data_IF_114916587836
#
_entry.id   IF_114916587836
#
_cell.length_a   1.000
_cell.length_b   1.000
_cell.length_c   1.000
_cell.angle_alpha   90.00
_cell.angle_beta   90.00
_cell.angle_gamma   90.00
#
_symmetry.space_group_name_H-M   'P 1'
#
loop_
_entity.id
_entity.type
_entity.pdbx_description
1 polymer ?
#
# COMPACT_ATOMS: atom_id res chain seq x y z
N UNK A 1 16.96 24.64 0.66
CA UNK A 1 15.69 25.05 -0.08
C UNK A 1 14.38 23.66 -0.44
N UNK A 2 14.87 22.88 -1.56
CA UNK A 2 14.15 21.63 -1.82
C UNK A 2 13.34 20.94 -0.47
N UNK A 3 14.71 20.55 0.65
CA UNK A 3 14.23 20.18 1.78
C UNK A 3 12.88 20.56 2.17
N UNK A 4 13.28 21.96 2.91
CA UNK A 4 11.93 22.59 3.84
C UNK A 4 10.59 22.61 2.70
N UNK A 5 10.84 22.60 1.44
CA UNK A 5 9.86 22.70 1.19
C UNK A 5 9.32 21.39 0.91
N UNK A 6 9.58 20.30 0.75
CA UNK A 6 9.14 18.90 0.78
C UNK A 6 8.28 18.62 2.24
N UNK A 7 9.20 18.72 3.26
CA UNK A 7 8.82 19.21 4.84
C UNK A 7 7.57 19.66 4.75
N UNK A 8 7.42 20.71 4.10
CA UNK A 8 6.18 21.65 4.93
C UNK A 8 4.86 21.21 3.70
N UNK A 9 5.61 20.90 2.59
CA UNK A 9 4.13 19.84 1.54
C UNK A 9 3.28 18.96 2.18
N UNK A 10 4.54 17.98 2.99
CA UNK A 10 3.69 16.56 3.28
C UNK A 10 3.15 16.57 4.37
N UNK A 11 3.93 18.01 5.50
CA UNK A 11 3.13 18.04 7.02
C UNK A 11 1.60 18.34 6.49
N UNK A 12 2.09 19.74 5.70
CA UNK A 12 0.21 20.17 5.77
C UNK A 12 -0.41 19.38 4.54
N UNK A 13 -0.57 17.84 3.78
CA UNK A 13 -0.66 17.11 3.27
C UNK A 13 -1.22 16.04 4.60
N UNK A 14 -0.42 15.70 5.47
CA UNK A 14 -1.01 14.85 6.41
C UNK A 14 -1.88 15.59 7.16
N UNK A 15 -2.06 17.14 7.33
CA UNK A 15 -2.75 17.86 8.71
C UNK A 15 -4.25 18.36 7.92
N UNK A 16 -4.34 18.64 6.59
CA UNK A 16 -5.35 17.89 5.55
C UNK A 16 -6.29 16.84 5.34
N UNK A 17 -5.32 15.68 5.79
CA UNK A 17 -5.58 14.09 5.19
C UNK A 17 -6.56 14.30 7.18
N UNK A 18 -5.89 14.38 7.90
CA UNK A 18 -6.13 14.04 9.35
C UNK A 18 -7.72 15.03 9.37
N UNK A 19 -7.53 16.15 8.96
CA UNK A 19 -8.76 17.34 9.57
C UNK A 19 -9.85 16.52 8.34
N UNK A 20 -9.75 16.92 7.42
CA UNK A 20 -10.90 16.06 6.06
C UNK A 20 -11.45 14.88 6.47
N UNK A 21 -10.26 14.03 6.27
CA UNK A 21 -10.81 12.46 6.69
C UNK A 21 -11.07 11.70 8.13
N UNK A 22 -10.52 12.66 9.01
CA UNK A 22 -10.63 11.86 10.64
C UNK A 22 -11.97 13.15 11.37
N UNK A 23 -11.55 14.18 11.25
CA UNK A 23 -12.02 15.54 12.17
C UNK A 23 -13.57 15.80 11.11
N UNK A 24 -13.49 15.78 10.04
CA UNK A 24 -14.91 16.12 9.67
C UNK A 24 -15.91 14.95 9.33
N UNK A 25 -15.07 13.98 8.50
CA UNK A 25 -16.06 12.60 8.61
C UNK A 25 -16.37 11.84 9.60
N UNK A 26 -15.67 11.83 10.92
CA UNK A 26 -15.81 11.07 12.39
C UNK A 26 -16.43 11.84 13.21
N UNK A 27 -16.37 13.52 13.50
CA UNK A 27 -16.28 14.09 14.41
C UNK A 27 -17.61 15.04 14.17
N UNK A 28 -16.90 15.75 13.26
CA UNK A 28 -17.98 17.20 13.31
C UNK A 28 -18.53 17.48 11.54
N UNK A 29 -19.15 16.71 10.87
CA UNK A 29 -19.47 17.23 9.27
C UNK A 29 -20.09 18.47 9.40
N UNK A 30 -20.36 19.23 9.95
CA UNK A 30 -20.78 20.99 9.67
C UNK A 30 -19.62 21.49 10.24
N UNK A 31 -18.30 21.32 10.83
CA UNK A 31 -17.45 22.25 11.55
C UNK A 31 -17.12 23.73 10.82
N UNK A 32 -17.29 24.86 11.87
CA UNK A 32 -16.96 26.35 10.88
C UNK A 32 -15.98 25.98 10.31
N UNK A 33 -15.71 26.88 8.98
CA UNK A 33 -14.22 27.19 8.67
C UNK A 33 -13.00 27.54 9.16
N UNK A 34 -13.44 28.03 10.44
CA UNK A 34 -12.56 28.53 11.51
C UNK A 34 -12.11 27.45 12.45
N UNK A 35 -12.92 26.63 12.69
CA UNK A 35 -12.23 25.40 13.66
C UNK A 35 -11.71 24.94 13.32
N UNK A 36 -11.85 24.49 11.67
CA UNK A 36 -11.04 23.28 11.21
C UNK A 36 -9.92 23.95 10.57
N UNK A 37 -9.46 25.09 10.54
CA UNK A 37 -8.46 26.12 10.21
C UNK A 37 -7.61 25.65 11.47
N UNK A 38 -8.22 25.96 12.54
CA UNK A 38 -7.50 25.64 13.82
C UNK A 38 -7.25 24.41 14.23
N UNK A 39 -7.98 23.42 14.07
CA UNK A 39 -7.80 22.28 14.08
C UNK A 39 -6.37 21.58 13.25
N UNK A 40 -6.52 21.98 11.88
CA UNK A 40 -5.41 22.21 10.88
C UNK A 40 -4.26 22.19 11.38
N UNK A 41 -3.95 23.68 11.97
CA UNK A 41 -2.60 24.11 12.42
C UNK A 41 -2.32 23.20 13.78
N UNK A 42 -3.05 23.26 14.80
CA UNK A 42 -2.88 22.05 16.46
C UNK A 42 -2.44 20.77 15.47
N UNK A 43 -3.17 20.31 14.35
CA UNK A 43 -2.81 18.75 14.01
C UNK A 43 -1.17 18.70 13.14
N UNK A 44 -0.85 20.24 12.11
CA UNK A 44 0.28 20.16 12.00
C UNK A 44 1.30 20.69 13.04
N UNK A 45 1.38 21.30 13.84
CA UNK A 45 2.30 21.22 15.33
C UNK A 45 2.59 20.54 16.05
N UNK A 46 1.21 19.36 16.16
CA UNK A 46 1.18 17.79 16.63
C UNK A 46 2.27 16.60 16.01
N UNK A 47 1.60 16.76 14.73
CA UNK A 47 2.85 16.01 13.63
C UNK A 47 4.10 16.53 13.98
N UNK A 48 4.65 17.41 13.90
CA UNK A 48 5.56 18.21 13.71
C UNK A 48 6.33 18.05 15.09
N UNK A 49 5.80 18.19 15.93
CA UNK A 49 6.30 17.22 17.31
C UNK A 49 6.95 16.17 17.24
N UNK A 50 5.98 14.83 16.66
CA UNK A 50 6.20 13.80 16.53
C UNK A 50 7.44 13.10 15.51
N UNK A 51 7.76 14.45 14.68
CA UNK A 51 8.31 13.83 13.30
C UNK A 51 9.96 14.19 14.29
N UNK A 52 10.12 15.70 14.79
CA UNK A 52 10.80 15.57 15.67
C UNK A 52 11.43 14.52 16.99
N UNK A 53 10.26 14.07 17.73
CA UNK A 53 10.96 12.89 18.50
C UNK A 53 11.11 11.79 17.67
N UNK A 54 10.72 11.62 16.70
CA UNK A 54 11.30 10.46 15.99
C UNK A 54 12.41 10.55 15.22
N UNK A 55 12.90 11.97 15.01
CA UNK A 55 14.41 11.71 14.58
C UNK A 55 14.94 11.85 15.66
N UNK A 56 15.03 11.41 17.11
CA UNK A 56 16.00 11.08 18.04
C UNK A 56 16.41 9.55 17.95
N UNK A 57 15.20 9.10 17.03
CA UNK A 57 15.33 7.61 16.96
C UNK A 57 15.72 6.80 15.89
N UNK A 58 16.16 7.98 15.10
CA UNK A 58 16.76 6.97 13.72
C UNK A 58 18.47 6.90 13.66
N UNK A 59 19.20 7.95 15.00
CA UNK A 59 20.85 7.29 14.96
C UNK A 59 20.89 5.94 15.81
N UNK A 60 19.41 5.61 15.97
CA UNK A 60 19.75 4.41 16.80
C UNK A 60 19.47 3.39 16.33
N UNK A 61 18.43 3.74 14.83
CA UNK A 61 18.08 2.49 14.01
C UNK A 61 18.88 2.27 12.88
N UNK A 62 20.12 2.84 12.87
CA UNK A 62 21.17 2.83 12.27
C UNK A 62 21.48 4.14 11.16
N UNK A 63 20.47 4.91 11.11
CA UNK A 63 20.84 6.04 10.14
C UNK A 63 19.55 6.36 9.52
N UNK A 64 19.39 7.15 8.75
CA UNK A 64 18.07 7.69 7.80
C UNK A 64 17.93 6.91 7.04
N UNK A 65 18.70 6.03 6.26
CA UNK A 65 18.47 4.99 5.45
C UNK A 65 17.48 3.58 5.59
N UNK A 66 18.17 3.23 7.21
CA UNK A 66 17.92 2.01 7.70
C UNK A 66 16.28 2.23 8.64
N UNK A 67 16.27 3.64 9.24
CA UNK A 67 15.15 4.23 9.89
C UNK A 67 13.84 4.06 8.86
N UNK A 68 14.22 4.62 7.29
CA UNK A 68 13.52 4.46 6.76
C UNK A 68 12.82 2.99 6.16
N UNK A 69 13.90 2.53 5.66
CA UNK A 69 13.54 0.81 5.42
C UNK A 69 12.77 0.34 6.28
N UNK A 70 12.84 0.11 7.41
CA UNK A 70 12.35 -0.63 8.62
C UNK A 70 10.34 0.05 8.71
N UNK A 71 10.44 1.42 8.45
CA UNK A 71 9.14 2.20 8.20
C UNK A 71 8.41 1.34 7.26
N UNK A 72 9.19 1.19 5.83
CA UNK A 72 8.36 0.32 5.24
C UNK A 72 8.50 -1.08 5.16
N UNK A 73 9.07 -1.65 5.75
CA UNK A 73 8.96 -3.16 6.23
C UNK A 73 7.43 -2.99 7.06
N UNK A 74 7.76 -2.33 7.81
CA UNK A 74 6.41 -2.42 9.11
C UNK A 74 5.21 -2.23 8.26
N UNK A 75 5.16 -0.77 7.69
CA UNK A 75 3.68 -0.55 7.45
C UNK A 75 3.45 -0.45 6.29
N UNK A 76 4.57 -0.09 5.24
CA UNK A 76 3.47 -0.01 3.40
C UNK A 76 3.03 -1.61 2.93
N UNK A 77 4.28 -2.60 3.54
CA UNK A 77 3.86 -4.35 3.32
C UNK A 77 2.24 -4.70 3.44
N UNK A 78 1.74 -4.27 4.92
CA UNK A 78 0.91 -5.05 5.58
C UNK A 78 -0.36 -4.22 4.81
N UNK A 79 -0.16 -2.85 4.82
CA UNK A 79 -1.12 -1.80 3.83
C UNK A 79 -1.33 -2.13 2.10
N UNK A 80 -0.31 -2.61 1.58
CA UNK A 80 -0.52 -3.41 0.04
C UNK A 80 -1.29 -4.24 -0.08
N UNK A 81 -0.97 -5.74 1.14
CA UNK A 81 -1.79 -6.65 0.98
C UNK A 81 -3.20 -6.64 1.43
N UNK A 82 -3.64 -5.61 2.31
CA UNK A 82 -4.85 -5.35 2.79
C UNK A 82 -5.71 -4.66 1.11
N UNK A 83 -5.34 -2.99 1.24
CA UNK A 83 -5.71 -2.13 0.31
C UNK A 83 -5.62 -2.84 -1.45
N UNK A 84 -4.63 -3.03 -1.87
CA UNK A 84 -4.42 -3.69 -2.93
C UNK A 84 -5.14 -5.00 -3.03
N UNK A 85 -4.32 -6.40 -2.60
CA UNK A 85 -4.90 -7.63 -2.82
C UNK A 85 -6.40 -8.23 -1.98
N UNK A 86 -6.79 -7.70 -1.28
CA UNK A 86 -8.09 -7.93 -0.64
C UNK A 86 -8.97 -7.09 -1.31
N UNK A 87 -8.56 -5.47 -1.07
CA UNK A 87 -9.68 -4.84 -1.62
C UNK A 87 -10.01 -4.57 -3.03
N UNK A 88 -8.67 -5.10 -3.87
CA UNK A 88 -9.18 -5.48 -5.12
C UNK A 88 -9.86 -6.91 -5.41
N UNK A 89 -9.20 -7.98 -5.32
CA UNK A 89 -9.33 -9.24 -5.55
C UNK A 89 -10.71 -10.29 -4.84
N UNK A 90 -10.86 -9.45 -3.47
CA UNK A 90 -11.22 -10.18 -2.52
C UNK A 90 -13.07 -10.19 -1.83
N UNK A 91 -14.45 -10.50 -2.81
CA UNK A 91 -15.56 -9.51 -2.20
C UNK A 91 -16.08 -10.24 -1.02
N UNK A 92 -15.10 -10.28 -0.24
CA UNK A 92 -15.74 -10.73 1.26
C UNK A 92 -14.57 -10.32 2.64
N UNK A 93 -13.89 -9.26 1.88
CA UNK A 93 -12.54 -8.10 2.96
C UNK A 93 -13.40 -7.24 3.52
N UNK A 94 -13.70 -7.01 4.77
CA UNK A 94 -14.52 -6.21 5.44
C UNK A 94 -13.70 -5.67 6.28
N UNK A 95 -14.35 -4.47 6.55
CA UNK A 95 -13.08 -3.39 7.68
C UNK A 95 -12.19 -4.07 9.07
N UNK A 96 -13.18 -4.90 9.45
CA UNK A 96 -12.91 -5.36 10.75
C UNK A 96 -11.55 -6.44 10.14
N UNK A 97 -11.71 -7.12 9.25
CA UNK A 97 -10.35 -7.98 8.54
C UNK A 97 -9.21 -7.16 8.38
N UNK A 98 -9.65 -6.01 7.17
CA UNK A 98 -8.78 -5.00 6.93
C UNK A 98 -7.81 -4.42 8.21
N UNK A 99 -8.53 -3.85 9.02
CA UNK A 99 -7.83 -3.44 10.27
C UNK A 99 -6.63 -4.35 10.82
N UNK A 100 -8.01 -5.22 11.70
CA UNK A 100 -6.87 -6.59 11.88
C UNK A 100 -5.88 -7.22 11.41
N UNK A 101 -5.81 -7.16 10.40
CA UNK A 101 -4.79 -7.43 9.38
C UNK A 101 -3.65 -6.84 9.63
N UNK A 102 -3.84 -5.66 8.85
CA UNK A 102 -3.13 -4.18 8.73
C UNK A 102 -2.07 -4.37 10.30
N UNK A 103 -2.89 -4.31 11.16
CA UNK A 103 -2.17 -3.72 12.91
C UNK A 103 -1.50 -5.02 13.18
N UNK A 104 -2.06 -6.23 13.02
CA UNK A 104 -1.51 -7.57 13.42
C UNK A 104 0.29 -7.64 12.59
N UNK A 105 -0.10 -6.97 11.41
CA UNK A 105 1.38 -7.00 10.27
C UNK A 105 2.00 -6.21 10.52
N UNK A 106 1.77 -5.03 11.21
CA UNK A 106 2.74 -3.88 11.61
C UNK A 106 2.99 -4.15 12.73
N UNK A 107 2.20 -5.02 13.53
CA UNK A 107 3.04 -5.46 15.17
C UNK A 107 4.06 -6.65 15.39
N UNK A 108 3.55 -7.37 14.11
CA UNK A 108 5.00 -8.69 13.71
C UNK A 108 5.92 -8.09 12.97
N UNK A 109 5.79 -6.94 12.57
CA UNK A 109 6.85 -6.07 11.67
C UNK A 109 7.38 -5.68 12.97
N UNK A 110 6.73 -4.45 14.02
CA UNK A 110 8.20 -4.23 15.06
C UNK A 110 8.43 -5.65 15.96
N UNK A 111 7.95 -6.52 15.99
CA UNK A 111 8.47 -7.81 16.80
C UNK A 111 9.23 -8.33 15.94
N UNK A 112 9.63 -8.54 14.47
CA UNK A 112 10.50 -9.09 13.26
C UNK A 112 11.45 -8.15 13.23
N UNK A 113 11.70 -6.93 13.59
CA UNK A 113 12.84 -5.44 13.44
C UNK A 113 13.13 -5.55 14.83
N UNK A 114 12.90 -5.56 16.27
CA UNK A 114 13.01 -5.35 17.32
C UNK A 114 13.27 -6.52 18.48
N UNK A 115 12.66 -6.92 17.99
CA UNK A 115 13.17 -8.72 19.15
C UNK A 115 13.93 -9.34 18.24
N UNK A 116 13.14 -10.21 16.56
CA UNK A 116 14.26 -10.52 16.21
C UNK A 116 14.87 -10.12 15.11
N UNK A 117 15.82 -8.98 15.29
CA UNK A 117 16.54 -8.30 14.55
C UNK A 117 16.43 -8.91 12.98
N UNK A 118 15.02 -9.16 12.64
CA UNK A 118 15.17 -9.35 10.96
C UNK A 118 15.59 -8.61 10.38
N UNK A 119 16.39 -8.70 9.25
CA UNK A 119 16.90 -7.42 7.87
C UNK A 119 15.82 -7.49 7.09
N UNK A 120 15.68 -6.30 6.89
CA UNK A 120 14.23 -5.75 5.68
C UNK A 120 13.73 -6.48 5.12
N UNK A 121 14.07 -7.50 4.17
CA UNK A 121 13.32 -8.67 3.69
C UNK A 121 12.70 -9.47 4.01
N UNK A 122 13.72 -10.17 5.22
CA UNK A 122 12.43 -10.78 5.94
C UNK A 122 11.46 -10.38 7.06
N UNK A 123 11.83 -9.18 7.10
CA UNK A 123 10.57 -8.47 8.31
C UNK A 123 9.42 -8.11 6.80
N UNK A 124 10.21 -7.72 5.92
CA UNK A 124 8.87 -7.77 4.56
C UNK A 124 8.22 -8.77 4.26
N UNK A 125 8.75 -9.79 4.00
CA UNK A 125 7.92 -11.60 4.30
C UNK A 125 6.93 -11.81 5.00
N UNK A 126 7.68 -11.43 6.57
CA UNK A 126 6.93 -11.55 7.60
C UNK A 126 5.80 -10.58 7.77
N UNK A 127 5.68 -9.67 7.53
CA UNK A 127 4.94 -8.66 7.86
C UNK A 127 3.54 -8.84 6.44
N UNK A 128 4.07 -8.60 5.01
CA UNK A 128 3.22 -9.27 4.09
C UNK A 128 2.19 -10.58 4.54
N UNK A 129 3.38 -11.68 5.05
CA UNK A 129 2.45 -13.64 5.50
C UNK A 129 1.57 -12.98 6.50
N UNK A 130 2.12 -12.45 7.91
CA UNK A 130 0.47 -12.32 8.92
C UNK A 130 -0.67 -11.22 8.50
N UNK A 131 -0.06 -10.34 7.27
CA UNK A 131 -1.52 -9.80 6.90
C UNK A 131 -2.20 -10.58 5.60
N UNK A 132 -1.59 -11.40 5.19
CA UNK A 132 -2.05 -11.86 3.70
C UNK A 132 -2.92 -13.29 4.77
N UNK A 133 -2.41 -13.75 5.96
CA UNK A 133 -3.64 -14.66 6.89
C UNK A 133 -4.36 -14.53 7.50
N UNK A 134 -4.36 -13.46 8.25
CA UNK A 134 -5.32 -12.57 9.46
C UNK A 134 -6.00 -11.80 8.38
N UNK A 135 -6.36 -11.19 8.05
CA UNK A 135 -6.50 -10.40 7.03
C UNK A 135 -8.30 -11.23 7.04
N UNK A 136 -8.08 -12.81 5.98
CA UNK A 136 -8.92 -13.67 5.79
C UNK A 136 -9.55 -13.92 6.20
N UNK A 137 -8.66 -14.31 7.54
CA UNK A 137 -9.00 -15.21 8.72
C UNK A 137 -10.55 -14.30 9.43
N UNK A 138 -10.10 -13.03 9.80
CA UNK A 138 -10.64 -11.93 10.61
C UNK A 138 -11.73 -11.75 9.89
N UNK A 139 -11.86 -11.29 8.49
CA UNK A 139 -13.38 -11.29 7.56
C UNK A 139 -13.55 -11.84 7.38
N UNK A 140 -13.58 -13.34 7.66
CA UNK A 140 -14.24 -14.68 7.43
C UNK A 140 -15.26 -15.19 9.15
N UNK A 141 -14.12 -14.33 10.11
CA UNK A 141 -15.07 -14.52 11.88
C UNK A 141 -16.05 -13.95 11.75
N UNK A 142 -15.84 -12.49 11.41
CA UNK A 142 -16.70 -11.42 11.47
C UNK A 142 -18.03 -11.17 10.22
N UNK A 143 -18.97 -10.38 10.89
CA UNK A 143 -19.77 -9.71 9.82
C UNK A 143 -19.64 -9.74 8.49
N UNK A 144 -20.46 -10.22 7.70
CA UNK A 144 -20.42 -9.91 6.11
C UNK A 144 -20.58 -8.54 6.16
N UNK A 145 -19.65 -8.04 4.96
CA UNK A 145 -19.98 -6.66 4.48
C UNK A 145 -20.92 -6.19 3.22
N UNK A 146 -21.32 -5.32 3.60
CA UNK A 146 -23.00 -5.22 2.91
C UNK A 146 -22.96 -5.29 1.36
N UNK A 147 -23.76 -5.90 0.95
CA UNK A 147 -23.98 -6.50 -0.23
C UNK A 147 -23.85 -5.96 -1.40
N UNK A 148 -24.51 -4.73 -1.02
CA UNK A 148 -24.85 -3.47 -2.08
C UNK A 148 -24.01 -2.65 -2.04
N UNK A 149 -23.35 -2.42 -1.21
CA UNK A 149 -21.71 -1.40 -1.53
C UNK A 149 -20.75 -2.41 -2.22
N UNK A 150 -20.87 -3.79 -1.97
CA UNK A 150 -19.57 -4.75 -2.95
C UNK A 150 -19.94 -4.69 -4.12
N UNK A 151 -21.76 -4.62 -4.41
CA UNK A 151 -21.61 -5.36 -5.71
C UNK A 151 -21.87 -3.88 -6.66
N UNK A 152 -21.82 -2.62 -6.06
CA UNK A 152 -21.62 -1.58 -6.67
C UNK A 152 -20.11 -1.32 -7.56
N UNK A 153 -18.88 -1.38 -6.10
CA UNK A 153 -17.91 -1.74 -6.38
C UNK A 153 -17.30 -2.80 -8.09
N UNK A 154 -17.86 -3.94 -7.80
CA UNK A 154 -17.77 -4.79 -8.37
C UNK A 154 -18.74 -4.73 -9.92
N UNK A 155 -19.51 -4.36 -10.24
CA UNK A 155 -20.16 -3.69 -11.06
C UNK A 155 -19.31 -2.80 -12.20
N UNK A 156 -18.86 -1.80 -11.29
CA UNK A 156 -17.57 -0.83 -11.62
C UNK A 156 -16.62 -1.51 -12.59
N UNK A 157 -16.31 -3.05 -11.96
CA UNK A 157 -15.27 -3.72 -13.10
C UNK A 157 -16.01 -4.25 -14.58
N UNK A 158 -17.21 -4.06 -14.54
CA UNK A 158 -17.08 -4.83 -16.18
C UNK A 158 -17.45 -3.13 -17.04
N UNK A 159 -17.11 -3.53 -17.94
CA UNK A 159 -17.72 -2.76 -19.00
C UNK A 159 -18.85 -1.57 -18.92
N UNK A 160 -18.93 -0.96 -19.42
CA UNK A 160 -20.19 -0.16 -19.20
C UNK A 160 -20.92 -0.27 -20.54
N UNK A 161 -22.25 0.12 -21.51
CA UNK A 161 -22.46 0.20 -22.07
C UNK A 161 -22.27 1.57 -22.68
N UNK A 162 -22.26 2.68 -22.25
CA UNK A 162 -21.35 3.43 -22.42
C UNK A 162 -19.97 3.94 -22.73
N UNK A 163 -19.03 3.18 -21.93
CA UNK A 163 -17.45 2.81 -22.45
C UNK A 163 -17.26 2.41 -23.76
N UNK A 164 -18.68 1.11 -24.12
CA UNK A 164 -17.95 0.78 -25.32
C UNK A 164 -19.14 1.71 -26.42
N UNK A 165 -19.88 2.65 -26.38
CA UNK A 165 -20.39 3.55 -27.19
C UNK A 165 -19.45 4.86 -27.46
N UNK A 166 -18.56 4.94 -26.24
CA UNK A 166 -17.38 6.32 -26.50
C UNK A 166 -15.82 5.61 -26.83
N UNK A 167 -16.25 4.67 -27.04
CA UNK A 167 -14.51 3.49 -28.06
C UNK A 167 -13.37 3.79 -26.67
N UNK A 168 -13.81 3.57 -25.66
CA UNK A 168 -12.51 3.80 -24.63
C UNK A 168 -13.01 2.61 -23.44
N UNK A 169 -13.12 1.16 -24.23
CA UNK A 169 -13.41 0.52 -24.02
C UNK A 169 -11.80 0.06 -22.79
N UNK A 170 -11.46 -0.03 -21.54
CA UNK A 170 -10.63 -0.73 -21.23
C UNK A 170 -10.58 -2.04 -20.43
N UNK A 171 -10.60 -3.25 -20.90
CA UNK A 171 -10.59 -4.75 -20.40
C UNK A 171 -9.61 -4.65 -19.17
N UNK A 172 -10.19 -4.86 -18.13
CA UNK A 172 -9.11 -5.43 -17.21
C UNK A 172 -8.47 -7.04 -17.20
N UNK A 173 -9.55 -7.50 -17.85
CA UNK A 173 -8.23 -9.02 -18.62
C UNK A 173 -8.27 -8.81 -20.31
N UNK A 174 -7.36 -8.53 -20.89
CA UNK A 174 -7.17 -8.14 -22.68
C UNK A 174 -7.78 -9.57 -23.24
N UNK A 175 -8.83 -9.06 -23.95
CA UNK A 175 -9.03 -9.99 -25.40
C UNK A 175 -8.15 -10.25 -26.59
N UNK A 176 -6.91 -9.54 -26.64
CA UNK A 176 -6.30 -9.40 -27.54
C UNK A 176 -4.93 -10.37 -27.56
N UNK A 177 -4.54 -10.59 -28.06
CA UNK A 177 -3.60 -11.82 -28.29
C UNK A 177 -2.47 -11.37 -27.66
N UNK A 178 -2.00 -10.01 -28.09
CA UNK A 178 -1.15 -9.22 -27.64
C UNK A 178 -0.96 -8.61 -26.15
N UNK A 179 -1.82 -8.21 -26.09
CA UNK A 179 -2.80 -7.90 -24.06
C UNK A 179 -2.46 -9.24 -23.46
N UNK A 180 -2.95 -10.48 -24.06
CA UNK A 180 -3.24 -11.66 -22.99
C UNK A 180 -1.14 -11.84 -22.83
N UNK A 181 -0.69 -11.73 -24.10
CA UNK A 181 1.27 -11.93 -24.09
C UNK A 181 1.57 -10.89 -23.05
N UNK A 182 1.08 -9.51 -22.94
CA UNK A 182 2.13 -8.48 -22.30
C UNK A 182 1.32 -8.85 -20.41
N UNK A 183 0.15 -8.92 -20.60
CA UNK A 183 -0.06 -9.48 -19.19
C UNK A 183 0.85 -11.05 -18.50
N UNK A 184 1.35 -11.81 -19.45
CA UNK A 184 2.21 -12.99 -19.20
C UNK A 184 3.16 -12.67 -18.80
N UNK A 185 3.88 -11.60 -19.64
CA UNK A 185 5.52 -10.82 -19.80
C UNK A 185 4.93 -9.95 -18.32
N UNK A 186 4.07 -9.58 -17.32
CA UNK A 186 4.17 -8.74 -16.49
C UNK A 186 4.21 -9.80 -15.02
N UNK A 187 3.39 -11.15 -15.53
CA UNK A 187 3.28 -12.14 -14.85
C UNK A 187 5.01 -12.70 -14.14
N UNK A 188 5.65 -12.61 -15.58
CA UNK A 188 6.69 -13.07 -15.72
C UNK A 188 7.89 -12.16 -15.16
N UNK A 189 7.66 -11.09 -14.98
CA UNK A 189 8.29 -9.65 -14.55
C UNK A 189 8.50 -10.10 -12.83
N UNK A 190 7.10 -9.45 -12.36
CA UNK A 190 6.67 -10.13 -11.19
C UNK A 190 7.34 -11.18 -10.26
N UNK A 191 7.24 -12.16 -10.86
CA UNK A 191 7.69 -13.63 -10.41
C UNK A 191 9.25 -13.27 -10.49
N UNK A 192 9.80 -12.78 -11.27
CA UNK A 192 11.85 -12.80 -11.41
C UNK A 192 12.06 -11.90 -9.96
N UNK A 193 11.30 -10.69 -10.21
CA UNK A 193 11.74 -9.65 -8.99
C UNK A 193 11.37 -10.26 -7.70
N UNK A 194 10.13 -10.95 -7.71
CA UNK A 194 10.29 -11.82 -6.04
C UNK A 194 11.54 -13.24 -6.05
N UNK A 195 11.89 -13.58 -7.12
CA UNK A 195 12.32 -14.42 -6.93
C UNK A 195 14.24 -13.80 -6.53
N UNK A 196 14.02 -12.40 -6.98
CA UNK A 196 15.32 -11.87 -6.61
C UNK A 196 15.62 -11.32 -5.15
N UNK A 197 14.41 -10.45 -4.82
CA UNK A 197 14.15 -10.52 -3.34
C UNK A 197 14.34 -11.71 -2.17
N UNK A 198 14.04 -12.65 -2.60
CA UNK A 198 14.60 -14.16 -2.14
C UNK A 198 15.79 -14.44 -2.13
N UNK A 199 15.92 -14.72 -3.39
CA UNK A 199 17.52 -14.44 -3.69
C UNK A 199 18.50 -13.89 -2.58
N UNK A 200 17.94 -12.25 -2.77
CA UNK A 200 19.11 -11.15 -1.62
C UNK A 200 19.07 -11.77 -0.36
N UNK A 201 17.88 -12.32 0.56
CA UNK A 201 18.15 -13.01 1.66
C UNK A 201 19.13 -13.86 1.75
N UNK A 202 19.41 -14.55 0.39
CA UNK A 202 20.61 -15.70 0.39
C UNK A 202 22.54 -14.92 0.06
N UNK A 203 22.65 -13.44 0.32
CA UNK A 203 23.30 -13.43 0.17
C UNK A 203 24.26 -13.24 -1.42
N UNK A 204 23.59 -13.88 -2.10
CA UNK A 204 23.70 -14.22 -3.48
C UNK A 204 23.98 -12.69 -4.77
N UNK A 205 25.09 -12.47 -5.09
CA UNK A 205 25.37 -11.31 -6.20
C UNK A 205 24.35 -10.70 -7.28
N UNK A 206 23.82 -11.98 -7.96
CA UNK A 206 22.88 -11.86 -8.70
C UNK A 206 21.17 -11.60 -8.45
N UNK A 207 20.84 -11.57 -6.92
CA UNK A 207 20.18 -11.18 -6.24
C UNK A 207 19.54 -9.82 -6.94
N UNK A 208 20.50 -8.89 -6.65
CA UNK A 208 19.88 -7.43 -7.12
C UNK A 208 19.80 -7.27 -8.58
N UNK A 209 20.51 -7.91 -9.40
CA UNK A 209 20.24 -8.12 -10.55
C UNK A 209 19.37 -8.10 -11.09
N UNK A 210 18.70 -9.41 -10.82
CA UNK A 210 17.61 -10.38 -10.98
C UNK A 210 15.99 -9.77 -10.45
N UNK A 211 15.98 -8.43 -9.41
CA UNK A 211 14.98 -7.77 -8.74
C UNK A 211 14.97 -6.71 -9.54
N UNK A 212 15.82 -5.65 -10.39
CA UNK A 212 16.08 -4.76 -11.25
C UNK A 212 15.94 -4.75 -12.21
N UNK A 213 16.00 -6.41 -13.34
CA UNK A 213 15.68 -6.80 -14.53
C UNK A 213 13.99 -7.28 -14.53
N UNK A 214 13.65 -8.26 -13.27
CA UNK A 214 12.29 -8.21 -13.03
C UNK A 214 11.58 -7.21 -12.88
N UNK A 215 12.20 -6.07 -12.50
CA UNK A 215 10.54 -4.68 -12.05
C UNK A 215 11.12 -4.07 -13.77
N UNK A 216 12.24 -4.20 -14.48
CA UNK A 216 11.92 -3.47 -15.37
C UNK A 216 11.01 -4.40 -16.92
N UNK A 217 11.10 -5.89 -16.32
CA UNK A 217 10.46 -6.55 -17.14
C UNK A 217 8.94 -6.27 -16.84
N UNK A 218 8.35 -6.14 -15.90
CA UNK A 218 6.93 -5.59 -15.59
C UNK A 218 6.64 -4.83 -15.60
N UNK A 219 7.42 -3.29 -15.32
CA UNK A 219 6.89 -2.54 -15.88
C UNK A 219 7.12 -2.12 -17.81
N UNK A 220 7.73 -3.01 -18.20
CA UNK A 220 7.22 -3.49 -19.77
C UNK A 220 6.13 -3.98 -20.04
N UNK A 221 6.11 -5.10 -19.63
CA UNK A 221 4.37 -5.86 -19.31
C UNK A 221 3.40 -4.81 -19.76
N UNK A 222 3.22 -3.77 -17.87
CA UNK A 222 2.25 -3.27 -17.59
C UNK A 222 2.14 -1.61 -18.92
N UNK A 223 3.04 -1.35 -19.76
CA UNK A 223 3.20 -0.28 -20.77
C UNK A 223 2.70 -0.65 -22.16
N UNK A 224 3.30 -2.53 -22.36
CA UNK A 224 2.90 -2.74 -23.76
C UNK A 224 1.31 -2.81 -23.37
N UNK A 225 0.53 -3.37 -22.31
CA UNK A 225 -0.40 -3.89 -22.29
C UNK A 225 -1.72 -2.13 -22.29
N UNK A 226 -1.35 -1.38 -21.88
CA UNK A 226 -1.93 -0.02 -21.65
C UNK A 226 -1.61 0.15 -23.38
N UNK A 227 -1.25 -0.52 -24.53
CA UNK A 227 -1.21 -0.01 -25.60
C UNK A 227 -1.88 -1.14 -26.60
N UNK A 228 -2.06 -1.67 -26.00
CA UNK A 228 -2.09 -3.35 -26.65
C UNK A 228 -4.03 -3.82 -26.48
N UNK A 229 -4.84 -3.01 -25.65
CA UNK A 229 -6.50 -3.63 -25.17
C UNK A 229 -6.59 -2.71 -26.25
#
# INVERSE_FOLDING_TARGET
>A
SAQLSTIAGNLNGVATMITSDIYESIFNQKADNKIILLVARFMTFAVGIGMILFAYWVPKMGGAVNAYLTMIAIMDMPLFIVAVVYGLFWKRCNWQGAIAGYFTGAVAGVFGEFVLQYNFNQNTFLTAAVALVVTPIVSSLTRRPDELKIAEVWQAKHVTEEEVKAGQVYNIIPVTTFGKASLVVLFVGLLTFVIGLVMGNYNTSVASCLAVTGMIVYFVGGLSRTMTD
#
